data_IF_361386928011
#
_entry.id   IF_361386928011
#
_cell.length_a   1.000
_cell.length_b   1.000
_cell.length_c   1.000
_cell.angle_alpha   90.00
_cell.angle_beta   90.00
_cell.angle_gamma   90.00
#
_symmetry.space_group_name_H-M   'P 1'
#
loop_
_entity.id
_entity.type
_entity.pdbx_description
1 polymer ?
#
# COMPACT_ATOMS: atom_id res chain seq x y z
N UNK A 1 -22.60 2.23 50.22
CA UNK A 1 -20.87 1.51 49.88
C UNK A 1 -21.47 0.97 48.17
N UNK A 2 -21.69 2.29 47.44
CA UNK A 2 -21.74 2.53 46.11
C UNK A 2 -20.68 3.74 45.58
N UNK A 3 -20.29 4.83 46.02
CA UNK A 3 -19.47 5.78 45.64
C UNK A 3 -17.85 4.68 44.94
N UNK A 4 -17.36 4.04 45.71
CA UNK A 4 -15.78 3.55 45.71
C UNK A 4 -15.62 2.41 44.39
N UNK A 5 -17.34 2.02 43.87
CA UNK A 5 -17.16 1.15 42.39
C UNK A 5 -16.93 1.93 41.36
N UNK A 6 -17.52 2.89 41.08
CA UNK A 6 -17.81 3.84 39.67
C UNK A 6 -16.56 4.89 39.50
N UNK A 7 -15.84 5.03 40.16
CA UNK A 7 -14.47 5.77 40.44
C UNK A 7 -13.15 5.07 40.12
N UNK A 8 -12.96 3.88 40.18
CA UNK A 8 -12.27 2.81 39.61
C UNK A 8 -12.43 2.00 38.11
N UNK A 9 -13.45 2.47 37.63
CA UNK A 9 -14.33 1.49 36.20
C UNK A 9 -13.84 3.09 35.50
N UNK A 10 -13.76 4.03 36.30
CA UNK A 10 -13.63 5.23 35.02
C UNK A 10 -12.48 5.43 34.73
N UNK A 11 -11.20 5.26 35.86
CA UNK A 11 -9.96 5.53 35.63
C UNK A 11 -9.31 4.33 35.06
N UNK A 12 -9.71 3.07 34.59
CA UNK A 12 -9.10 2.17 33.72
C UNK A 12 -9.82 2.32 32.41
N UNK A 13 -11.09 3.37 32.25
CA UNK A 13 -11.62 3.28 31.18
C UNK A 13 -10.90 4.85 30.62
N UNK A 14 -10.77 5.45 31.40
CA UNK A 14 -9.68 6.89 30.76
C UNK A 14 -8.52 6.51 30.82
N UNK A 15 -7.34 5.75 31.32
CA UNK A 15 -6.25 5.16 30.69
C UNK A 15 -6.02 4.48 29.77
N UNK A 16 -7.54 3.47 29.21
CA UNK A 16 -7.32 2.28 27.97
C UNK A 16 -7.22 3.68 26.83
N UNK A 17 -8.35 5.03 27.03
CA UNK A 17 -8.35 5.81 26.05
C UNK A 17 -7.05 6.49 25.69
N UNK A 18 -6.33 6.72 26.63
CA UNK A 18 -4.88 7.57 26.50
C UNK A 18 -3.65 6.66 25.75
N UNK A 19 -3.92 5.11 26.20
CA UNK A 19 -3.09 4.42 25.88
C UNK A 19 -3.56 4.13 24.49
N UNK A 20 -4.44 4.10 24.12
CA UNK A 20 -4.88 3.42 22.49
C UNK A 20 -5.00 4.94 21.75
N UNK A 21 -4.90 6.38 21.85
CA UNK A 21 -4.78 7.50 21.06
C UNK A 21 -3.08 7.47 21.67
N UNK A 22 -2.16 7.26 22.75
CA UNK A 22 -0.95 6.66 22.04
C UNK A 22 -0.54 6.02 21.16
N UNK A 23 -0.95 5.02 21.33
CA UNK A 23 -0.34 3.53 20.15
C UNK A 23 -0.59 3.96 18.34
N UNK A 24 -1.68 4.77 19.04
CA UNK A 24 -2.30 5.53 17.19
C UNK A 24 -1.36 6.62 16.82
N UNK A 25 -1.01 7.67 17.51
CA UNK A 25 0.00 8.25 17.66
C UNK A 25 1.32 8.02 17.01
N UNK A 26 1.91 6.55 17.98
CA UNK A 26 3.16 6.62 17.62
C UNK A 26 2.94 5.49 16.12
N UNK A 27 2.07 5.11 15.78
CA UNK A 27 1.96 4.38 14.52
C UNK A 27 1.83 5.32 13.31
N UNK A 28 1.64 6.56 13.62
CA UNK A 28 0.98 7.75 12.92
C UNK A 28 2.56 8.43 12.98
N UNK A 29 3.23 8.98 13.85
CA UNK A 29 4.67 9.01 13.90
C UNK A 29 5.84 8.31 13.99
N UNK A 30 5.45 6.68 13.70
CA UNK A 30 6.23 5.86 12.68
C UNK A 30 6.28 5.69 11.43
N UNK A 31 4.69 6.42 10.92
CA UNK A 31 4.52 6.65 9.00
C UNK A 31 5.15 8.11 8.84
N UNK A 32 5.59 9.04 9.36
CA UNK A 32 6.14 10.39 9.74
C UNK A 32 7.85 10.48 9.59
N UNK A 33 7.86 9.57 10.27
CA UNK A 33 9.40 9.45 10.71
C UNK A 33 10.48 8.55 10.16
N UNK A 34 10.09 7.73 9.27
CA UNK A 34 10.28 6.92 8.40
C UNK A 34 10.58 7.93 6.67
N UNK A 35 10.07 9.48 6.97
CA UNK A 35 10.70 10.48 5.88
C UNK A 35 11.91 11.18 6.16
N UNK A 36 12.45 10.42 7.07
CA UNK A 36 14.13 11.38 7.36
C UNK A 36 15.24 10.36 7.65
N UNK A 37 15.49 9.75 7.06
CA UNK A 37 17.23 9.64 6.55
C UNK A 37 17.28 8.43 5.71
N UNK A 38 17.20 8.84 4.51
CA UNK A 38 17.72 8.50 3.08
C UNK A 38 17.82 9.55 2.01
N UNK A 39 18.45 10.39 2.00
CA UNK A 39 19.35 11.33 0.95
C UNK A 39 20.04 10.57 0.26
N UNK A 40 19.50 9.74 -0.51
CA UNK A 40 19.92 8.93 -1.40
C UNK A 40 18.91 8.00 -2.23
N UNK A 41 19.37 8.87 -3.38
CA UNK A 41 18.24 8.39 -4.94
C UNK A 41 16.70 8.39 -4.74
N UNK A 42 16.38 9.39 -4.61
CA UNK A 42 14.86 9.18 -4.83
C UNK A 42 15.06 8.90 -6.57
N UNK A 43 14.38 7.77 -7.04
CA UNK A 43 13.68 7.43 -8.19
C UNK A 43 12.29 8.68 -8.08
N UNK A 44 12.76 9.60 -7.93
CA UNK A 44 11.62 10.50 -8.21
C UNK A 44 10.44 10.33 -9.51
N UNK A 45 9.69 9.98 -9.04
CA UNK A 45 8.16 10.26 -9.37
C UNK A 45 7.73 9.70 -10.99
N UNK A 46 8.62 10.28 -12.11
CA UNK A 46 8.68 9.94 -13.50
C UNK A 46 9.22 9.57 -14.80
N UNK A 47 9.52 8.07 -13.75
CA UNK A 47 10.52 7.21 -15.13
C UNK A 47 10.06 5.64 -14.40
N UNK A 48 9.18 5.38 -13.01
CA UNK A 48 8.15 4.33 -13.18
C UNK A 48 7.41 3.93 -14.65
N UNK A 49 7.60 2.51 -15.29
CA UNK A 49 6.93 1.86 -16.48
C UNK A 49 5.75 1.47 -16.31
N UNK A 50 5.16 1.57 -14.80
CA UNK A 50 3.63 1.24 -14.39
C UNK A 50 2.83 2.55 -14.52
N UNK A 51 3.15 3.58 -14.03
CA UNK A 51 2.57 4.49 -14.19
C UNK A 51 2.63 4.75 -15.55
N UNK A 52 3.68 5.64 -16.61
CA UNK A 52 3.38 5.75 -17.36
C UNK A 52 2.69 4.97 -18.16
N UNK A 53 2.44 3.75 -18.23
CA UNK A 53 1.73 2.68 -18.81
C UNK A 53 0.03 2.96 -18.85
N UNK A 54 -0.04 3.16 -17.64
CA UNK A 54 -1.72 3.44 -17.00
C UNK A 54 -2.26 4.82 -17.02
N UNK A 55 -0.96 5.61 -17.23
CA UNK A 55 -1.61 6.69 -17.01
C UNK A 55 -2.77 7.61 -18.01
N UNK A 56 -2.97 7.12 -19.59
CA UNK A 56 -4.41 7.07 -20.31
C UNK A 56 -5.14 6.47 -19.77
N UNK A 57 -5.28 5.46 -19.35
CA UNK A 57 -6.27 4.64 -18.88
C UNK A 57 -6.46 5.45 -17.38
N UNK A 58 -6.02 5.48 -16.53
CA UNK A 58 -6.48 6.22 -15.32
C UNK A 58 -7.38 7.26 -15.52
N UNK A 59 -6.72 8.03 -16.67
CA UNK A 59 -7.46 9.08 -16.79
C UNK A 59 -8.88 8.63 -17.72
N UNK A 60 -8.78 7.99 -18.64
CA UNK A 60 -9.46 7.64 -19.58
C UNK A 60 -10.84 6.91 -19.28
N UNK A 61 -10.89 6.45 -17.94
CA UNK A 61 -11.47 5.57 -17.48
C UNK A 61 -13.43 6.35 -17.14
N UNK A 62 -14.36 6.19 -18.03
CA UNK A 62 -15.51 7.22 -17.87
C UNK A 62 -16.52 6.65 -16.74
N UNK A 63 -16.84 5.06 -16.57
CA UNK A 63 -17.55 4.55 -16.26
C UNK A 63 -17.08 3.32 -14.58
N UNK A 64 -18.07 2.77 -13.83
CA UNK A 64 -17.70 2.43 -12.79
C UNK A 64 -16.76 1.02 -13.21
N UNK A 65 -17.37 0.36 -13.97
CA UNK A 65 -16.73 -1.19 -14.21
C UNK A 65 -15.37 -1.03 -15.06
N UNK A 66 -14.98 0.11 -16.26
CA UNK A 66 -13.87 0.89 -16.41
C UNK A 66 -13.08 0.65 -15.05
N UNK A 67 -13.06 2.07 -14.79
CA UNK A 67 -12.65 2.41 -13.12
C UNK A 67 -12.24 0.93 -12.41
N UNK A 68 -13.38 0.13 -12.22
CA UNK A 68 -12.96 -1.06 -11.16
C UNK A 68 -11.61 -1.90 -11.85
N UNK A 69 -12.00 -1.85 -13.22
CA UNK A 69 -11.06 -3.12 -14.41
C UNK A 69 -9.45 -1.83 -14.23
N UNK A 70 -9.46 -0.52 -14.45
CA UNK A 70 -8.10 -0.28 -14.33
C UNK A 70 -7.78 -0.16 -12.94
N UNK A 71 -7.91 0.51 -12.06
CA UNK A 71 -7.89 0.14 -10.88
C UNK A 71 -7.07 -1.48 -10.13
N UNK A 72 -8.05 -2.20 -10.81
CA UNK A 72 -7.60 -3.33 -10.33
C UNK A 72 -6.34 -4.05 -11.24
N UNK A 73 -6.00 -3.50 -12.46
CA UNK A 73 -5.16 -4.01 -13.21
C UNK A 73 -3.75 -3.36 -12.56
N UNK A 74 -3.83 -1.91 -12.64
CA UNK A 74 -3.27 -1.25 -11.80
C UNK A 74 -2.48 -1.57 -10.64
N UNK A 75 -3.22 -2.02 -9.59
CA UNK A 75 -2.79 -2.47 -8.17
C UNK A 75 -2.61 -4.24 -8.59
N UNK A 76 -2.56 -4.74 -9.14
CA UNK A 76 -1.78 -6.26 -9.48
C UNK A 76 -0.95 -5.79 -10.22
N UNK A 77 -0.51 -4.74 -11.16
CA UNK A 77 0.74 -4.33 -11.65
C UNK A 77 1.65 -4.11 -10.36
N UNK A 78 1.18 -3.39 -9.58
CA UNK A 78 2.26 -3.07 -8.10
C UNK A 78 2.74 -3.89 -7.40
N UNK A 79 1.78 -5.09 -7.00
CA UNK A 79 1.43 -6.19 -6.57
C UNK A 79 2.92 -7.19 -6.88
N UNK A 80 2.85 -7.21 -7.99
CA UNK A 80 3.66 -8.03 -8.89
C UNK A 80 5.31 -7.44 -9.08
N UNK A 81 5.32 -6.46 -8.90
CA UNK A 81 6.51 -5.39 -9.37
C UNK A 81 7.15 -5.63 -7.70
N UNK A 82 6.68 -5.53 -6.79
CA UNK A 82 6.98 -5.95 -4.99
C UNK A 82 7.34 -7.05 -4.88
N UNK A 83 6.29 -8.10 -5.82
CA UNK A 83 6.66 -9.59 -5.28
C UNK A 83 8.41 -9.38 -6.44
N UNK A 84 8.65 -9.22 -7.33
CA UNK A 84 9.31 -9.24 -8.00
C UNK A 84 10.83 -9.15 -7.84
N UNK A 85 10.88 -7.46 -7.15
CA UNK A 85 12.22 -6.56 -6.54
C UNK A 85 12.20 -7.40 -5.05
N UNK A 86 11.36 -7.93 -4.47
CA UNK A 86 11.21 -8.84 -3.33
C UNK A 86 12.54 -10.40 -3.94
N UNK A 87 11.61 -11.02 -4.81
CA UNK A 87 12.68 -12.18 -5.52
C UNK A 87 13.90 -11.76 -5.78
N UNK A 88 14.36 -10.50 -6.66
CA UNK A 88 15.51 -9.95 -6.64
C UNK A 88 16.36 -10.06 -5.30
N UNK A 89 16.21 -9.42 -4.89
CA UNK A 89 16.36 -8.85 -3.58
C UNK A 89 16.88 -10.75 -2.53
N UNK A 90 15.93 -11.49 -2.59
CA UNK A 90 16.27 -12.49 -2.24
C UNK A 90 17.44 -13.83 -2.66
N UNK A 91 17.71 -13.52 -3.81
CA UNK A 91 18.98 -13.88 -4.49
C UNK A 91 20.62 -13.75 -4.07
N UNK A 92 20.50 -12.45 -3.62
CA UNK A 92 21.53 -11.98 -2.97
C UNK A 92 21.40 -12.34 -1.70
N UNK A 93 21.10 -12.92 -0.82
CA UNK A 93 21.35 -13.42 0.83
C UNK A 93 21.60 -15.11 0.02
N UNK A 94 22.46 -15.24 1.13
CA UNK A 94 22.73 -17.01 1.35
C UNK A 94 22.05 -17.83 2.68
N UNK A 95 21.73 -17.05 3.24
CA UNK A 95 20.98 -17.62 4.67
C UNK A 95 19.12 -17.83 4.65
N UNK A 96 18.51 -18.86 4.93
CA UNK A 96 17.31 -18.62 4.75
C UNK A 96 16.85 -17.51 5.67
N UNK A 97 17.12 -17.21 6.76
CA UNK A 97 16.37 -16.24 7.81
C UNK A 97 16.06 -14.73 7.14
N UNK A 98 17.65 -14.44 6.65
CA UNK A 98 17.76 -13.51 5.80
C UNK A 98 16.18 -12.84 4.64
N UNK A 99 16.05 -14.40 4.01
CA UNK A 99 15.04 -14.04 3.19
C UNK A 99 13.99 -14.22 3.27
N UNK A 100 13.98 -14.71 4.92
CA UNK A 100 12.21 -15.22 5.47
C UNK A 100 12.21 -13.51 6.11
N UNK A 101 13.19 -12.47 6.20
CA UNK A 101 13.23 -11.17 6.70
C UNK A 101 12.52 -10.27 5.27
N UNK A 102 12.46 -10.64 4.52
CA UNK A 102 11.84 -10.09 2.97
C UNK A 102 10.78 -10.72 2.84
N UNK A 103 10.39 -11.70 2.88
CA UNK A 103 8.94 -12.33 3.18
C UNK A 103 8.40 -11.63 4.35
N UNK A 104 8.80 -11.87 5.19
CA UNK A 104 7.98 -10.95 6.10
C UNK A 104 7.44 -9.60 6.10
N UNK A 105 8.53 -9.05 5.17
CA UNK A 105 8.10 -7.40 4.76
C UNK A 105 6.81 -7.51 3.80
N UNK A 106 7.30 -8.16 2.96
CA UNK A 106 5.53 -7.91 1.59
C UNK A 106 4.22 -8.25 2.01
N UNK A 107 4.65 -9.48 2.92
CA UNK A 107 3.43 -10.13 3.86
C UNK A 107 2.96 -8.82 4.71
N UNK A 108 3.55 -8.34 5.55
CA UNK A 108 3.43 -6.80 6.52
C UNK A 108 3.15 -5.80 5.21
N UNK A 109 3.31 -6.10 4.12
CA UNK A 109 2.96 -4.53 3.46
C UNK A 109 1.34 -4.95 2.58
N UNK A 110 0.88 -6.50 2.55
CA UNK A 110 -0.19 -6.99 2.04
C UNK A 110 -1.44 -6.47 3.04
N UNK A 111 -1.03 -7.24 4.31
CA UNK A 111 -2.06 -6.12 4.97
C UNK A 111 -2.43 -5.02 5.56
N UNK A 112 -0.80 -4.17 5.16
CA UNK A 112 -1.26 -2.66 5.28
C UNK A 112 -2.10 -2.39 3.91
N UNK A 113 -1.91 -2.96 2.83
CA UNK A 113 -2.95 -2.26 1.59
C UNK A 113 -3.83 -3.11 1.80
N UNK A 114 -4.03 -4.19 2.43
CA UNK A 114 -5.97 -4.48 3.11
C UNK A 114 -6.09 -3.36 4.13
N UNK A 115 -5.86 -3.26 4.94
CA UNK A 115 -6.18 -2.15 5.45
C UNK A 115 -6.28 -0.64 5.19
N UNK A 116 -5.27 -0.40 4.11
CA UNK A 116 -6.05 1.04 3.57
C UNK A 116 -7.35 0.57 2.44
N UNK A 117 -7.49 -0.50 1.79
CA UNK A 117 -8.45 -0.74 1.24
C UNK A 117 -9.82 -0.91 1.98
N UNK A 118 -9.72 -0.84 3.00
CA UNK A 118 -10.94 -1.06 4.00
C UNK A 118 -11.49 0.12 4.10
N UNK A 119 -10.51 0.91 4.55
CA UNK A 119 -10.61 2.43 5.06
C UNK A 119 -11.21 3.27 4.11
N UNK A 120 -10.73 2.89 2.71
CA UNK A 120 -11.32 3.91 1.43
C UNK A 120 -12.93 2.86 1.30
N UNK A 121 -13.49 1.84 1.81
CA UNK A 121 -14.76 1.33 1.94
C UNK A 121 -15.66 1.84 2.47
N UNK A 122 -15.12 2.12 4.13
CA UNK A 122 -15.65 3.13 4.83
C UNK A 122 -15.55 4.56 4.35
N UNK A 123 -14.66 5.10 3.95
CA UNK A 123 -14.85 6.27 3.56
C UNK A 123 -15.67 6.59 2.61
N UNK A 124 -15.99 5.50 1.77
CA UNK A 124 -17.59 5.71 0.50
C UNK A 124 -18.70 5.24 1.52
N UNK A 125 -18.86 4.44 2.53
CA UNK A 125 -20.15 4.03 3.29
C UNK A 125 -21.44 5.06 3.64
N UNK A 126 -22.29 4.53 3.81
CA UNK A 126 -23.30 5.29 4.56
C UNK A 126 -23.48 5.32 6.37
N UNK A 127 -23.11 6.53 6.80
CA UNK A 127 -22.36 6.24 8.10
C UNK A 127 -23.85 5.97 8.61
N UNK A 128 -25.18 6.93 8.12
CA UNK A 128 -26.09 6.31 8.72
C UNK A 128 -26.64 4.67 8.98
N UNK A 129 -26.32 4.04 8.28
CA UNK A 129 -26.52 2.64 8.51
C UNK A 129 -25.95 1.65 8.86
N UNK A 130 -26.73 0.61 9.52
CA UNK A 130 -26.04 -0.51 10.48
C UNK A 130 -24.63 -0.91 9.48
N UNK A 131 -23.35 -0.96 10.11
CA UNK A 131 -22.20 -0.97 9.65
C UNK A 131 -22.28 -2.55 8.44
N UNK A 132 -23.42 -4.24 9.45
CA UNK A 132 -23.13 -5.14 8.83
C UNK A 132 -24.27 -4.95 7.09
N UNK A 133 -24.99 -4.08 6.79
CA UNK A 133 -25.74 -3.98 5.91
C UNK A 133 -25.60 -2.46 5.23
N UNK A 134 -24.46 -2.12 5.65
CA UNK A 134 -24.18 -0.85 5.05
C UNK A 134 -24.12 -0.70 3.56
N UNK A 135 -24.92 0.36 2.56
CA UNK A 135 -24.30 0.85 1.26
C UNK A 135 -23.46 1.77 1.31
N UNK A 136 -22.46 1.12 0.19
CA UNK A 136 -21.29 1.48 -0.69
C UNK A 136 -21.22 2.55 -1.74
N UNK A 137 -21.10 3.96 -1.85
CA UNK A 137 -20.73 4.79 -3.23
C UNK A 137 -20.48 3.63 -4.18
N UNK A 138 -21.17 3.78 -5.18
CA UNK A 138 -20.46 3.12 -6.71
C UNK A 138 -19.19 3.37 -7.22
N UNK A 139 -18.08 3.98 -6.56
CA UNK A 139 -16.57 4.66 -6.65
C UNK A 139 -15.64 3.73 -5.47
N UNK A 140 -16.46 3.05 -4.68
CA UNK A 140 -15.39 2.33 -3.77
C UNK A 140 -15.00 1.30 -3.68
N UNK A 141 -14.94 0.56 -5.07
CA UNK A 141 -14.12 -0.68 -5.30
C UNK A 141 -13.34 -0.12 -5.70
N UNK A 142 -13.10 1.12 -6.77
CA UNK A 142 -11.66 1.54 -7.51
C UNK A 142 -10.97 2.14 -6.51
N UNK A 143 -11.84 3.54 -5.41
CA UNK A 143 -10.72 4.35 -4.74
C UNK A 143 -10.37 2.60 -3.58
N UNK A 144 -10.45 1.63 -3.53
CA UNK A 144 -10.05 0.30 -2.26
C UNK A 144 -8.74 0.26 -3.46
N UNK A 145 -8.89 -0.21 -4.40
CA UNK A 145 -7.85 -0.57 -5.62
C UNK A 145 -6.78 0.22 -5.61
N UNK A 146 -7.22 1.37 -5.39
CA UNK A 146 -5.80 2.51 -5.95
C UNK A 146 -5.29 2.63 -4.27
N UNK A 147 -5.84 2.76 -3.32
CA UNK A 147 -5.21 3.02 -2.29
C UNK A 147 -4.57 1.53 -2.08
N UNK A 148 -5.18 0.37 -2.20
CA UNK A 148 -3.66 -1.07 -2.24
C UNK A 148 -2.63 -0.68 -3.11
N UNK A 149 -3.06 -0.15 -4.36
CA UNK A 149 -1.90 -0.09 -5.32
C UNK A 149 -0.60 0.58 -4.78
N UNK A 150 -1.22 2.68 -4.24
CA UNK A 150 -0.51 2.48 -3.54
C UNK A 150 0.56 2.53 -2.27
N UNK A 151 -0.17 1.30 -1.79
CA UNK A 151 1.01 0.87 -0.32
C UNK A 151 1.96 -0.10 -1.12
N UNK A 152 1.56 -0.78 -2.23
CA UNK A 152 2.40 -1.95 -3.17
C UNK A 152 3.60 -1.02 -3.83
N UNK A 153 3.09 0.28 -4.30
CA UNK A 153 3.77 1.03 -5.14
C UNK A 153 5.06 1.37 -3.92
N UNK A 154 4.49 1.85 -2.79
CA UNK A 154 5.38 2.35 -2.03
C UNK A 154 6.60 1.43 -1.13
N UNK A 155 5.71 0.30 -0.63
CA UNK A 155 6.39 -0.66 -0.68
C UNK A 155 8.09 -1.32 -1.59
N UNK A 156 7.34 -1.21 -2.99
CA UNK A 156 8.28 -1.30 -4.15
C UNK A 156 9.53 -0.48 -3.64
N UNK A 157 9.69 0.73 -4.06
CA UNK A 157 10.22 2.08 -3.25
C UNK A 157 10.68 2.19 -2.14
N UNK A 158 10.42 1.74 -1.34
CA UNK A 158 11.23 1.23 0.09
C UNK A 158 12.47 -0.02 -0.15
N UNK A 159 12.22 -1.34 -1.07
CA UNK A 159 12.79 -2.28 -1.15
C UNK A 159 13.87 -1.78 -1.93
N UNK A 160 13.43 -1.04 -3.38
CA UNK A 160 14.27 -0.48 -4.21
C UNK A 160 15.45 0.19 -3.77
N UNK A 161 14.96 1.47 -3.07
CA UNK A 161 15.85 2.20 -2.16
C UNK A 161 16.90 1.32 -1.14
N UNK A 162 16.43 0.14 -0.38
CA UNK A 162 17.24 -0.30 0.52
C UNK A 162 18.31 -1.31 -0.43
N UNK A 163 17.51 -2.06 -1.42
CA UNK A 163 18.46 -2.70 -2.72
C UNK A 163 19.85 -1.96 -3.29
N UNK A 164 19.44 -0.49 -3.32
CA UNK A 164 20.10 0.74 -4.22
C UNK A 164 21.22 1.22 -3.42
N UNK A 165 20.45 1.54 -1.83
CA UNK A 165 21.72 1.88 -0.65
C UNK A 165 22.64 1.03 -0.38
N UNK A 166 22.84 -0.29 -0.40
CA UNK A 166 23.80 -1.42 -0.48
C UNK A 166 25.13 -1.58 -0.91
N UNK A 167 24.79 -0.59 -2.57
CA UNK A 167 25.90 -0.62 -3.99
C UNK A 167 27.19 0.44 -3.46
N UNK A 168 26.92 0.96 -2.32
CA UNK A 168 27.82 1.62 -1.50
C UNK A 168 29.05 2.17 -3.01
N UNK A 169 30.07 2.17 -3.02
CA UNK A 169 30.88 2.39 -3.99
C UNK A 169 30.33 1.55 -5.46
N UNK A 170 29.82 0.68 -5.04
CA UNK A 170 29.72 -0.20 -7.12
C UNK A 170 28.46 -0.07 -7.14
N UNK A 171 27.68 0.86 -7.85
CA UNK A 171 26.23 0.88 -8.01
C UNK A 171 25.32 0.37 -9.00
N UNK A 172 26.72 -0.26 -9.73
CA UNK A 172 26.24 -1.52 -10.60
C UNK A 172 25.63 -2.50 -9.81
N UNK A 173 26.40 -3.00 -8.88
CA UNK A 173 26.11 -4.27 -8.10
C UNK A 173 24.82 -4.33 -7.63
N UNK A 174 24.11 -3.53 -7.07
CA UNK A 174 22.75 -3.53 -6.53
C UNK A 174 21.52 -2.65 -7.51
N UNK A 175 22.12 -2.71 -8.78
CA UNK A 175 20.40 -2.58 -9.97
C UNK A 175 19.51 -2.99 -10.11
N UNK A 176 18.45 -2.46 -10.13
CA UNK A 176 17.05 -3.08 -10.15
C UNK A 176 16.59 -2.43 -10.90
N UNK A 177 16.08 -3.29 -12.31
CA UNK A 177 15.40 -2.24 -13.34
C UNK A 177 13.38 -3.36 -13.37
N UNK A 178 12.74 -2.05 -13.26
CA UNK A 178 11.29 -2.33 -13.27
C UNK A 178 10.86 -3.54 -14.28
N UNK A 179 10.70 -4.60 -14.08
CA UNK A 179 10.08 -6.07 -15.02
C UNK A 179 9.21 -5.74 -15.68
N UNK A 180 8.02 -4.64 -15.35
CA UNK A 180 6.89 -4.37 -15.78
C UNK A 180 6.85 -3.68 -17.95
N UNK A 181 6.07 -4.77 -18.31
CA UNK A 181 6.45 -4.47 -19.66
C UNK A 181 5.05 -4.32 -20.36
N UNK A 182 3.88 -4.13 -19.35
CA UNK A 182 2.88 -3.92 -20.31
C UNK A 182 2.29 -2.53 -20.37
N UNK A 183 1.25 -2.83 -21.35
CA UNK A 183 0.41 -1.33 -21.94
C UNK A 183 -0.28 -0.71 -20.70
N UNK A 184 -0.46 -1.30 -19.66
CA UNK A 184 -1.28 -0.41 -18.84
C UNK A 184 -2.69 -1.17 -18.59
N UNK A 185 -3.59 -0.89 -18.60
CA UNK A 185 -5.06 -2.03 -18.77
C UNK A 185 -5.62 -2.55 -20.23
N UNK A 186 -5.38 -1.47 -20.68
CA UNK A 186 -5.80 -2.26 -22.20
C UNK A 186 -7.01 -1.80 -22.33
N UNK A 187 -7.34 -0.42 -21.33
CA UNK A 187 -8.85 0.01 -21.68
C UNK A 187 -9.71 -0.18 -22.78
N UNK A 188 -8.88 0.23 -24.12
CA UNK A 188 -9.71 0.24 -25.55
C UNK A 188 -10.53 -1.49 -25.66
N UNK A 189 -9.59 -2.17 -25.60
CA UNK A 189 -9.57 -3.51 -25.79
C UNK A 189 -11.12 -3.99 -24.61
N UNK A 190 -10.93 -3.58 -23.98
CA UNK A 190 -12.14 -3.59 -23.05
C UNK A 190 -13.39 -3.30 -23.22
N UNK A 191 -13.59 -1.90 -23.93
CA UNK A 191 -14.47 -1.77 -24.64
C UNK A 191 -14.77 -2.39 -26.05
N UNK A 192 -14.11 -2.91 -26.44
CA UNK A 192 -14.30 -3.62 -27.82
C UNK A 192 -15.01 -5.16 -27.05
N UNK A 193 -14.75 -5.27 -26.07
CA UNK A 193 -15.69 -6.39 -25.91
C UNK A 193 -17.10 -6.53 -24.97
N UNK A 194 -17.42 -5.15 -24.86
CA UNK A 194 -18.56 -5.08 -24.24
C UNK A 194 -20.25 -4.82 -25.03
#
# INVERSE_FOLDING_TARGET
MILLGNLVANDKISRVGEIMNHKLVIIMLFLLTVCFTSTALAMEGDDNPIDKAFATDINGAVNTVEMNYVAGKYMQAWKAEMDNVAAAIKKEYSYDEDKAGIDNYTTAYEKVADAAGQVEWLNWSNLNENPKYRSFGTGAASASLFAKAQIYKQATFNLLNTYQGRSGSEPEKCSYTFTYSGKGAELTRLRENQ
#
